data_IF_188058246361
#
_entry.id   IF_188058246361
#
_cell.length_a   1.000
_cell.length_b   1.000
_cell.length_c   1.000
_cell.angle_alpha   90.00
_cell.angle_beta   90.00
_cell.angle_gamma   90.00
#
_symmetry.space_group_name_H-M   'P 1'
#
loop_
_entity.id
_entity.type
_entity.pdbx_description
1 polymer ?
2 non-polymer ?
3 water ?
#
# COMPACT_ATOMS: atom_id res chain seq x y z
N UNK A 2 -8.90 -15.36 11.97
CA UNK A 2 -9.70 -14.76 13.03
C UNK A 2 -10.97 -15.59 13.26
N UNK A 3 -11.57 -15.88 12.11
CA UNK A 3 -12.90 -16.43 11.90
C UNK A 3 -13.86 -15.24 12.06
N UNK A 4 -14.48 -14.79 10.97
CA UNK A 4 -15.35 -13.64 11.05
C UNK A 4 -15.92 -13.32 9.73
N UNK A 5 -17.22 -13.01 9.78
CA UNK A 5 -18.06 -12.66 8.66
C UNK A 5 -17.41 -12.59 7.27
N UNK A 6 -16.16 -12.09 7.14
CA UNK A 6 -15.51 -12.13 5.85
C UNK A 6 -14.28 -12.98 5.71
N UNK A 7 -14.28 -13.70 4.59
CA UNK A 7 -13.38 -14.82 4.30
C UNK A 7 -12.30 -14.56 3.21
N UNK A 8 -11.07 -14.86 3.57
CA UNK A 8 -9.92 -14.45 2.83
C UNK A 8 -8.85 -15.47 2.44
N UNK A 9 -8.58 -15.41 1.15
CA UNK A 9 -7.53 -16.16 0.56
C UNK A 9 -6.43 -15.22 0.17
N UNK A 10 -5.22 -15.72 0.46
CA UNK A 10 -3.94 -15.10 0.31
C UNK A 10 -3.08 -15.94 -0.61
N UNK A 11 -2.90 -15.47 -1.81
CA UNK A 11 -2.07 -16.13 -2.74
C UNK A 11 -0.65 -15.80 -2.40
N UNK A 12 0.34 -16.45 -2.96
CA UNK A 12 1.73 -16.08 -2.68
C UNK A 12 2.15 -16.48 -1.27
N UNK A 13 1.37 -17.40 -0.64
CA UNK A 13 1.50 -17.86 0.75
C UNK A 13 2.87 -17.99 1.40
N UNK A 14 3.87 -18.38 0.69
CA UNK A 14 5.14 -18.38 1.35
C UNK A 14 5.99 -17.20 0.94
N UNK A 15 5.39 -16.18 0.40
CA UNK A 15 6.19 -15.06 -0.06
C UNK A 15 6.38 -14.01 1.04
N UNK A 16 7.21 -12.99 0.75
CA UNK A 16 7.53 -11.96 1.73
C UNK A 16 6.32 -11.29 2.32
N UNK A 17 5.37 -10.89 1.48
CA UNK A 17 4.13 -10.39 1.97
C UNK A 17 3.14 -11.46 2.41
N UNK A 18 3.11 -12.58 1.67
CA UNK A 18 2.21 -13.69 1.94
C UNK A 18 2.29 -14.00 3.40
N UNK A 19 3.50 -14.07 3.94
CA UNK A 19 3.67 -14.38 5.35
C UNK A 19 2.89 -13.42 6.24
N UNK A 20 3.18 -12.11 6.13
CA UNK A 20 2.54 -11.01 6.82
C UNK A 20 1.05 -10.89 6.58
N UNK A 21 0.66 -10.96 5.34
CA UNK A 21 -0.77 -10.95 5.02
C UNK A 21 -1.48 -12.01 5.88
N UNK A 22 -0.73 -13.07 6.25
CA UNK A 22 -1.32 -14.13 7.09
C UNK A 22 -1.59 -13.66 8.51
N UNK A 23 -0.54 -13.16 9.14
CA UNK A 23 -0.73 -12.71 10.47
C UNK A 23 -1.75 -11.60 10.54
N UNK A 24 -1.78 -10.82 9.48
CA UNK A 24 -2.77 -9.79 9.49
C UNK A 24 -4.19 -10.34 9.46
N UNK A 25 -4.37 -11.28 8.58
CA UNK A 25 -5.67 -11.78 8.33
C UNK A 25 -6.08 -12.40 9.63
N UNK A 26 -5.14 -13.16 10.12
CA UNK A 26 -5.31 -13.78 11.36
C UNK A 26 -5.74 -12.75 12.40
N UNK A 27 -4.97 -11.67 12.52
CA UNK A 27 -5.27 -10.64 13.53
C UNK A 27 -6.52 -9.82 13.46
N UNK A 28 -6.87 -9.23 12.32
CA UNK A 28 -7.99 -8.27 12.13
C UNK A 28 -9.42 -8.82 12.35
N UNK A 29 -10.11 -8.27 13.35
CA UNK A 29 -11.49 -8.61 13.65
C UNK A 29 -12.46 -8.52 12.45
N UNK A 30 -13.23 -9.60 12.20
CA UNK A 30 -14.21 -9.55 11.13
C UNK A 30 -13.68 -10.16 9.85
N UNK A 31 -12.40 -10.56 9.84
CA UNK A 31 -11.83 -11.20 8.67
C UNK A 31 -11.33 -12.53 9.10
N UNK A 32 -11.64 -13.56 8.33
CA UNK A 32 -11.13 -14.83 8.74
C UNK A 32 -10.39 -15.47 7.65
N UNK A 33 -9.22 -16.10 7.93
CA UNK A 33 -8.33 -16.72 6.89
C UNK A 33 -9.02 -17.83 6.09
N UNK A 34 -9.63 -17.46 4.95
CA UNK A 34 -10.28 -18.38 4.00
C UNK A 34 -9.35 -19.49 3.50
N UNK A 35 -8.44 -19.19 2.58
CA UNK A 35 -7.47 -20.13 2.02
C UNK A 35 -6.05 -19.54 1.94
N UNK A 36 -5.05 -20.39 1.70
CA UNK A 36 -3.65 -19.98 1.53
C UNK A 36 -3.01 -20.71 0.39
N UNK A 37 -2.82 -20.05 -0.75
CA UNK A 37 -2.25 -20.66 -1.93
C UNK A 37 -0.76 -20.57 -1.97
N UNK A 38 -0.19 -21.49 -2.74
CA UNK A 38 1.20 -21.56 -3.08
C UNK A 38 1.31 -22.09 -4.48
N UNK A 39 2.53 -22.06 -4.91
CA UNK A 39 2.94 -22.39 -6.25
C UNK A 39 3.36 -23.83 -6.34
N UNK A 40 2.60 -24.59 -7.16
CA UNK A 40 2.78 -26.00 -7.50
C UNK A 40 3.99 -26.67 -6.95
N UNK A 41 5.15 -26.25 -7.44
CA UNK A 41 6.39 -26.84 -6.93
C UNK A 41 6.40 -26.87 -5.38
N UNK A 42 5.64 -25.91 -4.83
CA UNK A 42 5.43 -25.69 -3.38
C UNK A 42 5.68 -26.84 -2.41
N UNK A 43 6.64 -26.59 -1.53
CA UNK A 43 7.00 -27.44 -0.40
C UNK A 43 6.12 -27.16 0.83
N UNK A 44 5.33 -26.09 0.79
CA UNK A 44 4.52 -25.74 1.93
C UNK A 44 3.12 -26.18 1.64
N UNK A 45 3.07 -26.79 0.46
CA UNK A 45 1.85 -27.34 -0.08
C UNK A 45 1.14 -28.25 0.88
N UNK A 46 -0.14 -28.32 0.55
CA UNK A 46 -1.15 -29.17 1.11
C UNK A 46 -1.25 -29.06 2.61
N UNK A 47 -0.10 -28.88 3.22
CA UNK A 47 -0.03 -28.62 4.63
C UNK A 47 1.23 -27.86 5.05
N UNK A 48 0.99 -26.89 5.90
CA UNK A 48 1.98 -26.11 6.58
C UNK A 48 1.20 -24.88 6.95
N UNK A 49 -0.08 -25.28 6.97
CA UNK A 49 -1.24 -24.50 7.29
C UNK A 49 -1.01 -23.31 8.18
N UNK A 50 -1.00 -22.09 7.55
CA UNK A 50 -0.84 -20.84 8.29
C UNK A 50 -0.03 -20.95 9.60
N UNK A 51 1.25 -21.23 9.40
CA UNK A 51 2.24 -21.29 10.44
C UNK A 51 3.56 -20.88 9.81
N UNK A 52 3.46 -19.67 9.21
CA UNK A 52 4.50 -18.76 8.73
C UNK A 52 4.32 -17.50 9.56
N UNK A 53 3.06 -17.25 9.83
CA UNK A 53 2.69 -16.14 10.67
C UNK A 53 2.82 -16.47 12.18
N UNK A 54 3.36 -17.66 12.53
CA UNK A 54 3.24 -18.21 13.87
C UNK A 54 1.73 -18.45 14.10
N UNK A 55 1.34 -18.99 15.26
CA UNK A 55 -0.06 -19.33 15.61
C UNK A 55 -0.32 -20.79 15.42
N UNK A 56 0.76 -21.54 15.53
CA UNK A 56 0.77 -22.95 15.32
C UNK A 56 -0.14 -23.30 14.16
N UNK A 57 -1.33 -23.80 14.56
CA UNK A 57 -2.32 -24.31 13.66
C UNK A 57 -3.54 -23.43 13.51
N UNK A 58 -4.00 -23.24 12.28
CA UNK A 58 -5.12 -22.37 12.04
C UNK A 58 -6.32 -22.99 11.37
N UNK A 59 -6.24 -24.30 11.03
CA UNK A 59 -7.36 -24.98 10.40
C UNK A 59 -7.26 -25.03 8.91
N UNK A 60 -6.92 -23.87 8.24
CA UNK A 60 -6.74 -23.64 6.78
C UNK A 60 -5.44 -24.25 6.39
N UNK A 61 -5.33 -24.68 5.10
CA UNK A 61 -4.21 -25.46 4.59
C UNK A 61 -3.67 -24.99 3.24
N UNK A 62 -2.37 -24.92 3.13
CA UNK A 62 -1.82 -24.46 1.87
C UNK A 62 -2.13 -25.34 0.63
N UNK A 63 -2.82 -24.74 -0.34
CA UNK A 63 -3.25 -25.44 -1.52
C UNK A 63 -2.48 -25.03 -2.76
N UNK A 64 -3.00 -25.38 -3.95
CA UNK A 64 -2.40 -25.03 -5.20
C UNK A 64 -3.40 -24.65 -6.26
N UNK A 65 -4.68 -24.96 -6.00
CA UNK A 65 -5.80 -24.84 -6.95
C UNK A 65 -6.83 -23.89 -6.52
N UNK A 66 -7.16 -22.94 -7.39
CA UNK A 66 -8.23 -22.02 -7.09
C UNK A 66 -9.57 -22.74 -6.87
N UNK A 67 -9.89 -23.59 -7.85
CA UNK A 67 -11.10 -24.43 -7.74
C UNK A 67 -10.99 -25.50 -6.65
N UNK A 68 -9.78 -25.85 -6.24
CA UNK A 68 -9.64 -26.72 -5.08
C UNK A 68 -10.12 -26.06 -3.78
N UNK A 69 -10.46 -24.76 -3.89
CA UNK A 69 -10.75 -23.98 -2.69
C UNK A 69 -11.61 -22.83 -2.96
N UNK A 70 -12.04 -22.78 -4.16
CA UNK A 70 -12.73 -21.66 -4.59
C UNK A 70 -13.94 -21.32 -3.78
N UNK A 71 -14.26 -22.11 -2.81
CA UNK A 71 -15.40 -21.77 -1.96
C UNK A 71 -15.05 -21.63 -0.48
N UNK A 72 -13.76 -21.49 -0.22
CA UNK A 72 -13.26 -21.30 1.15
C UNK A 72 -13.08 -19.82 1.56
N UNK A 73 -13.22 -18.96 0.57
CA UNK A 73 -12.90 -17.59 0.69
C UNK A 73 -13.88 -16.72 -0.10
N UNK A 74 -13.93 -15.49 0.36
CA UNK A 74 -14.77 -14.40 -0.06
C UNK A 74 -14.00 -13.37 -0.89
N UNK A 75 -12.83 -13.02 -0.40
CA UNK A 75 -12.08 -12.00 -1.10
C UNK A 75 -10.75 -12.57 -1.35
N UNK A 76 -10.22 -12.24 -2.52
CA UNK A 76 -8.92 -12.75 -2.87
C UNK A 76 -7.85 -11.70 -2.72
N UNK A 77 -6.84 -12.03 -1.92
CA UNK A 77 -5.72 -11.14 -1.68
C UNK A 77 -4.44 -11.51 -2.46
N UNK A 78 -4.05 -10.68 -3.44
CA UNK A 78 -2.88 -10.93 -4.28
C UNK A 78 -1.72 -9.92 -4.19
N UNK A 79 -0.53 -10.40 -3.71
CA UNK A 79 0.72 -9.70 -3.77
C UNK A 79 1.70 -10.72 -4.30
N UNK A 80 1.81 -10.82 -5.64
CA UNK A 80 2.43 -11.90 -6.43
C UNK A 80 3.31 -11.35 -7.49
N UNK A 81 2.94 -11.58 -8.79
CA UNK A 81 3.52 -11.07 -10.02
C UNK A 81 2.40 -10.99 -11.01
N UNK A 82 2.47 -9.98 -11.85
CA UNK A 82 1.44 -9.66 -12.78
C UNK A 82 0.97 -10.83 -13.58
N UNK A 83 1.88 -11.74 -13.92
CA UNK A 83 1.55 -12.98 -14.65
C UNK A 83 0.60 -13.86 -13.80
N UNK A 84 0.78 -13.87 -12.45
CA UNK A 84 -0.14 -14.61 -11.54
C UNK A 84 -1.42 -13.85 -11.37
N UNK A 85 -1.19 -12.55 -11.34
CA UNK A 85 -2.30 -11.67 -11.15
C UNK A 85 -3.37 -11.85 -12.15
N UNK A 86 -2.99 -11.73 -13.39
CA UNK A 86 -3.93 -11.95 -14.53
C UNK A 86 -4.56 -13.41 -14.50
N UNK A 87 -3.83 -14.39 -13.92
CA UNK A 87 -4.47 -15.66 -13.71
C UNK A 87 -5.62 -15.50 -12.76
N UNK A 88 -5.25 -15.07 -11.57
CA UNK A 88 -6.16 -14.95 -10.44
C UNK A 88 -7.35 -14.09 -10.79
N UNK A 89 -7.06 -13.12 -11.58
CA UNK A 89 -8.00 -12.20 -12.08
C UNK A 89 -9.16 -12.94 -12.73
N UNK A 90 -8.90 -13.62 -13.85
CA UNK A 90 -9.97 -14.31 -14.60
C UNK A 90 -10.79 -15.36 -13.85
N UNK A 91 -10.19 -15.93 -12.82
CA UNK A 91 -10.95 -16.81 -12.01
C UNK A 91 -11.79 -16.03 -11.02
N UNK A 92 -11.31 -14.87 -10.59
CA UNK A 92 -12.08 -14.09 -9.63
C UNK A 92 -13.34 -13.56 -10.25
N UNK A 93 -13.15 -13.04 -11.49
CA UNK A 93 -14.23 -12.50 -12.32
C UNK A 93 -15.29 -13.55 -12.48
N UNK A 94 -14.80 -14.76 -12.79
CA UNK A 94 -15.62 -15.92 -13.06
C UNK A 94 -16.57 -16.18 -11.95
N UNK A 95 -16.02 -16.40 -10.78
CA UNK A 95 -16.84 -16.72 -9.62
C UNK A 95 -17.23 -15.48 -8.77
N UNK A 96 -17.33 -14.31 -9.40
CA UNK A 96 -17.71 -13.12 -8.70
C UNK A 96 -16.90 -12.92 -7.41
N UNK A 97 -15.61 -13.31 -7.46
CA UNK A 97 -14.77 -13.15 -6.28
C UNK A 97 -14.12 -11.77 -6.31
N UNK A 98 -14.34 -10.99 -5.26
CA UNK A 98 -13.76 -9.65 -5.12
C UNK A 98 -12.26 -9.80 -4.85
N UNK A 99 -11.48 -8.85 -5.37
CA UNK A 99 -10.04 -8.94 -5.20
C UNK A 99 -9.46 -7.73 -4.49
N UNK A 100 -8.27 -8.00 -3.95
CA UNK A 100 -7.41 -6.99 -3.39
C UNK A 100 -6.09 -7.22 -3.96
N UNK A 101 -5.63 -6.29 -4.81
CA UNK A 101 -4.39 -6.42 -5.53
C UNK A 101 -3.34 -5.40 -5.16
N UNK A 102 -2.19 -5.95 -4.80
CA UNK A 102 -1.10 -5.14 -4.38
C UNK A 102 0.06 -5.32 -5.29
N UNK A 103 0.02 -6.42 -6.07
CA UNK A 103 1.01 -6.66 -7.12
C UNK A 103 1.36 -5.39 -7.90
N UNK A 104 2.63 -5.21 -8.18
CA UNK A 104 3.02 -4.09 -9.04
C UNK A 104 3.71 -4.52 -10.34
N UNK A 105 3.85 -3.58 -11.25
CA UNK A 105 4.53 -3.87 -12.47
C UNK A 105 3.63 -4.27 -13.63
N UNK A 106 2.33 -4.05 -13.57
CA UNK A 106 1.53 -4.37 -14.73
C UNK A 106 1.96 -3.40 -15.85
N UNK A 107 1.62 -3.72 -17.11
CA UNK A 107 1.95 -2.91 -18.22
C UNK A 107 0.69 -2.26 -18.50
N UNK A 108 0.58 -1.55 -19.58
CA UNK A 108 -0.71 -1.02 -19.82
C UNK A 108 -1.80 -2.07 -20.05
N UNK A 109 -1.49 -3.13 -20.81
CA UNK A 109 -2.48 -4.19 -21.10
C UNK A 109 -3.06 -4.72 -19.78
N UNK A 110 -2.11 -4.84 -18.87
CA UNK A 110 -2.35 -5.29 -17.54
C UNK A 110 -3.36 -4.40 -16.82
N UNK A 111 -3.14 -3.09 -16.76
CA UNK A 111 -4.10 -2.33 -16.02
C UNK A 111 -5.45 -2.37 -16.63
N UNK A 112 -5.53 -2.25 -17.98
CA UNK A 112 -6.87 -2.33 -18.58
C UNK A 112 -7.62 -3.60 -18.16
N UNK A 113 -6.89 -4.66 -17.94
CA UNK A 113 -7.60 -5.85 -17.67
C UNK A 113 -8.30 -5.72 -16.32
N UNK A 114 -7.51 -5.14 -15.41
CA UNK A 114 -7.96 -5.01 -14.04
C UNK A 114 -9.12 -4.09 -14.07
N UNK A 115 -8.96 -3.14 -14.90
CA UNK A 115 -9.97 -2.16 -14.96
C UNK A 115 -11.28 -2.67 -15.49
N UNK A 116 -11.19 -3.66 -16.43
CA UNK A 116 -12.33 -4.26 -17.12
C UNK A 116 -13.00 -5.28 -16.26
N UNK A 117 -12.18 -6.11 -15.63
CA UNK A 117 -12.65 -7.06 -14.66
C UNK A 117 -13.57 -6.41 -13.67
N UNK A 118 -13.25 -5.16 -13.41
CA UNK A 118 -13.94 -4.41 -12.37
C UNK A 118 -15.36 -4.07 -12.70
N UNK A 119 -15.76 -4.39 -13.97
CA UNK A 119 -17.12 -4.09 -14.38
C UNK A 119 -17.99 -5.16 -13.83
N UNK A 120 -17.38 -6.19 -13.40
CA UNK A 120 -18.22 -7.23 -13.01
C UNK A 120 -17.93 -7.68 -11.64
N UNK A 121 -16.79 -7.20 -11.20
CA UNK A 121 -16.25 -7.54 -9.91
C UNK A 121 -15.63 -6.31 -9.24
N UNK A 122 -15.68 -6.37 -7.89
CA UNK A 122 -15.23 -5.35 -6.94
C UNK A 122 -13.78 -5.55 -6.63
N UNK A 123 -12.94 -4.60 -7.03
CA UNK A 123 -11.53 -4.81 -6.83
C UNK A 123 -10.88 -3.63 -6.04
N UNK A 124 -9.94 -3.92 -5.18
CA UNK A 124 -9.18 -2.86 -4.64
C UNK A 124 -7.82 -2.98 -5.17
N UNK A 125 -7.39 -2.06 -5.98
CA UNK A 125 -6.06 -2.11 -6.51
C UNK A 125 -5.27 -0.82 -6.11
N UNK A 126 -4.14 -0.90 -5.40
CA UNK A 126 -3.39 0.30 -5.03
C UNK A 126 -1.89 0.07 -5.04
N UNK A 127 -1.11 1.14 -5.20
CA UNK A 127 0.36 1.02 -5.20
C UNK A 127 0.99 1.17 -3.84
N UNK A 128 0.16 1.50 -2.86
CA UNK A 128 0.64 1.64 -1.53
C UNK A 128 -0.46 1.35 -0.57
N UNK A 129 -0.28 0.24 0.09
CA UNK A 129 -1.33 -0.15 0.97
C UNK A 129 -1.17 0.36 2.40
N UNK A 130 -0.16 1.18 2.68
CA UNK A 130 -0.03 1.67 4.05
C UNK A 130 -1.13 2.63 4.42
N UNK A 131 -1.81 2.42 5.52
CA UNK A 131 -2.81 3.39 5.92
C UNK A 131 -2.17 4.73 6.40
N UNK A 132 -1.06 4.61 7.08
CA UNK A 132 -0.35 5.74 7.59
C UNK A 132 0.02 6.71 6.49
N UNK A 133 0.68 6.20 5.44
CA UNK A 133 1.08 6.96 4.28
C UNK A 133 -0.08 7.70 3.66
N UNK A 134 -1.13 6.98 3.40
CA UNK A 134 -2.25 7.57 2.76
C UNK A 134 -2.90 8.67 3.61
N UNK A 135 -3.13 8.34 4.88
CA UNK A 135 -3.72 9.29 5.79
C UNK A 135 -2.85 10.54 5.76
N UNK A 136 -1.56 10.29 5.97
CA UNK A 136 -0.54 11.29 5.87
C UNK A 136 -0.60 12.09 4.59
N UNK A 137 -0.70 11.49 3.43
CA UNK A 137 -0.76 12.30 2.25
C UNK A 137 -1.97 13.27 2.33
N UNK A 138 -3.08 12.85 2.89
CA UNK A 138 -4.29 13.63 3.02
C UNK A 138 -4.24 14.79 4.08
N UNK A 139 -3.52 14.61 5.18
CA UNK A 139 -3.29 15.61 6.21
C UNK A 139 -2.30 16.68 5.64
N UNK A 140 -1.35 16.22 4.84
CA UNK A 140 -0.44 17.10 4.17
C UNK A 140 -1.17 18.16 3.34
N UNK A 141 -2.23 17.84 2.69
CA UNK A 141 -2.89 18.89 1.97
C UNK A 141 -3.83 19.69 2.83
N UNK A 142 -4.20 19.19 3.96
CA UNK A 142 -4.99 20.02 4.80
C UNK A 142 -4.09 21.08 5.46
N UNK A 143 -2.90 20.67 5.86
CA UNK A 143 -1.91 21.56 6.43
C UNK A 143 -1.37 22.54 5.40
N UNK A 144 -1.13 22.06 4.19
CA UNK A 144 -0.72 22.92 3.15
C UNK A 144 -1.78 24.00 2.89
N UNK A 145 -3.06 23.74 2.98
CA UNK A 145 -3.97 24.81 2.70
C UNK A 145 -3.95 25.91 3.72
N UNK A 146 -3.67 25.56 4.99
CA UNK A 146 -3.65 26.62 5.94
C UNK A 146 -2.33 27.26 6.19
N UNK A 147 -1.26 26.51 5.95
CA UNK A 147 0.05 27.06 6.22
C UNK A 147 0.92 27.20 5.01
N UNK A 148 0.54 26.56 3.95
CA UNK A 148 1.40 26.39 2.79
C UNK A 148 1.96 27.66 2.30
N UNK A 149 1.14 28.65 2.41
CA UNK A 149 1.56 29.95 2.02
C UNK A 149 2.62 30.65 2.84
N UNK A 150 2.67 30.51 4.14
CA UNK A 150 3.62 31.32 4.85
C UNK A 150 4.94 30.67 4.84
N UNK A 151 4.85 29.39 5.23
CA UNK A 151 5.93 28.49 5.58
C UNK A 151 6.92 28.04 4.55
N UNK A 152 8.04 27.62 5.09
CA UNK A 152 9.08 26.95 4.37
C UNK A 152 8.77 25.42 4.51
N UNK A 153 8.44 24.79 3.41
CA UNK A 153 8.03 23.35 3.47
C UNK A 153 9.24 22.48 3.05
N UNK A 154 9.68 21.57 3.93
CA UNK A 154 10.86 20.76 3.60
C UNK A 154 10.46 19.31 3.75
N UNK A 155 11.10 18.38 3.00
CA UNK A 155 10.74 16.97 3.08
C UNK A 155 11.99 16.16 3.29
N UNK A 156 12.02 15.41 4.38
CA UNK A 156 13.22 14.69 4.76
C UNK A 156 12.91 13.20 4.74
N UNK A 157 13.66 12.39 4.02
CA UNK A 157 13.31 10.91 4.01
C UNK A 157 14.54 10.08 4.29
N UNK A 158 14.39 9.02 5.07
CA UNK A 158 15.52 8.17 5.27
C UNK A 158 15.16 6.74 4.80
N UNK A 159 16.09 6.09 4.08
CA UNK A 159 15.97 4.68 3.65
C UNK A 159 17.28 3.93 3.73
N UNK A 160 17.12 2.57 3.72
CA UNK A 160 18.27 1.69 3.82
C UNK A 160 19.31 1.99 2.76
N UNK A 161 20.47 1.34 2.94
CA UNK A 161 21.58 1.58 2.09
C UNK A 161 21.40 1.00 0.71
N UNK A 162 20.33 0.30 0.44
CA UNK A 162 20.25 -0.21 -0.89
C UNK A 162 19.23 0.49 -1.73
N UNK A 163 18.61 1.57 -1.25
CA UNK A 163 17.62 2.24 -2.02
C UNK A 163 18.31 2.93 -3.13
N UNK A 164 17.94 2.72 -4.35
CA UNK A 164 18.68 3.25 -5.47
C UNK A 164 18.21 4.60 -6.09
N UNK A 165 17.01 5.10 -5.77
CA UNK A 165 16.60 6.42 -6.23
C UNK A 165 16.41 7.40 -5.09
N UNK A 166 16.69 8.64 -5.38
CA UNK A 166 16.55 9.70 -4.41
C UNK A 166 15.82 10.84 -5.07
N UNK A 167 14.71 11.34 -4.54
CA UNK A 167 14.08 10.90 -3.32
C UNK A 167 13.18 9.73 -3.61
N UNK A 168 12.66 9.13 -2.58
CA UNK A 168 11.74 8.07 -2.75
C UNK A 168 10.50 8.56 -3.45
N UNK A 169 9.65 7.61 -3.87
CA UNK A 169 8.37 7.91 -4.46
C UNK A 169 7.41 8.39 -3.41
N UNK A 170 7.50 7.92 -2.21
CA UNK A 170 6.57 8.41 -1.23
C UNK A 170 6.86 9.95 -0.98
N UNK A 171 8.14 10.28 -0.97
CA UNK A 171 8.58 11.63 -0.79
C UNK A 171 8.09 12.41 -1.93
N UNK A 172 8.27 11.91 -3.12
CA UNK A 172 7.79 12.71 -4.24
C UNK A 172 6.29 12.84 -4.18
N UNK A 173 5.66 11.80 -3.71
CA UNK A 173 4.27 11.90 -3.64
C UNK A 173 3.85 13.04 -2.67
N UNK A 174 4.51 13.11 -1.50
CA UNK A 174 4.28 14.15 -0.52
C UNK A 174 4.37 15.54 -1.13
N UNK A 175 5.42 15.72 -1.95
CA UNK A 175 5.81 16.97 -2.60
C UNK A 175 4.71 17.44 -3.50
N UNK A 176 4.18 16.42 -4.11
CA UNK A 176 3.13 16.54 -5.10
C UNK A 176 1.78 16.89 -4.48
N UNK A 177 1.48 16.36 -3.29
CA UNK A 177 0.23 16.68 -2.66
C UNK A 177 0.23 18.11 -2.17
N UNK A 178 1.38 18.51 -1.70
CA UNK A 178 1.58 19.81 -1.15
C UNK A 178 1.46 20.79 -2.26
N UNK A 179 2.23 20.52 -3.28
CA UNK A 179 2.27 21.35 -4.47
C UNK A 179 0.89 21.53 -5.08
N UNK A 180 0.07 20.52 -5.04
CA UNK A 180 -1.17 20.66 -5.73
C UNK A 180 -2.20 21.38 -4.92
N UNK A 181 -2.02 21.25 -3.59
CA UNK A 181 -2.81 21.95 -2.58
C UNK A 181 -2.62 23.47 -2.74
N UNK A 182 -1.44 23.81 -3.20
CA UNK A 182 -1.05 25.19 -3.43
C UNK A 182 -1.15 25.58 -4.89
N UNK A 183 -1.85 24.76 -5.69
CA UNK A 183 -2.04 25.02 -7.11
C UNK A 183 -0.70 25.31 -7.78
N UNK A 184 0.34 24.67 -7.31
CA UNK A 184 1.67 24.80 -7.87
C UNK A 184 2.06 23.47 -8.51
N UNK A 185 3.26 23.47 -9.07
CA UNK A 185 3.80 22.33 -9.73
C UNK A 185 5.12 22.06 -9.16
N UNK A 186 5.25 20.86 -8.70
CA UNK A 186 6.44 20.46 -8.03
C UNK A 186 7.68 20.77 -8.84
N UNK A 187 7.56 20.48 -10.12
CA UNK A 187 8.59 20.73 -11.10
C UNK A 187 9.13 22.14 -10.97
N UNK A 188 8.30 23.11 -10.61
CA UNK A 188 8.83 24.47 -10.46
C UNK A 188 9.00 24.88 -9.02
N UNK A 189 9.74 24.15 -8.26
CA UNK A 189 9.97 24.54 -6.91
C UNK A 189 10.60 23.48 -6.16
N UNK A 190 10.78 22.32 -6.71
CA UNK A 190 11.51 21.36 -5.95
C UNK A 190 12.96 21.72 -5.91
N UNK A 191 13.59 21.38 -4.82
CA UNK A 191 15.03 21.43 -4.71
C UNK A 191 15.54 20.20 -4.00
N UNK A 192 16.24 19.38 -4.81
CA UNK A 192 16.79 18.11 -4.45
C UNK A 192 18.20 18.12 -3.94
N UNK A 193 18.94 19.19 -4.14
CA UNK A 193 20.29 19.15 -3.50
C UNK A 193 20.73 20.51 -2.98
N UNK A 194 21.60 20.52 -1.98
CA UNK A 194 22.15 21.72 -1.45
C UNK A 194 23.60 21.51 -1.19
N UNK A 195 24.41 22.04 -2.03
CA UNK A 195 25.82 21.83 -1.94
C UNK A 195 26.54 23.16 -2.24
N UNK A 196 27.50 23.46 -1.46
CA UNK A 196 28.28 24.61 -1.76
C UNK A 196 27.59 25.91 -1.41
N UNK A 197 28.00 26.94 -2.11
CA UNK A 197 27.47 28.24 -1.87
C UNK A 197 26.16 28.35 -2.56
N UNK A 198 25.18 28.45 -1.76
CA UNK A 198 23.94 28.68 -2.38
C UNK A 198 23.10 29.62 -1.57
N UNK A 199 22.90 30.86 -2.08
CA UNK A 199 22.21 31.94 -1.43
C UNK A 199 21.07 31.48 -0.56
N UNK A 200 20.47 32.44 0.08
CA UNK A 200 19.31 32.22 0.89
C UNK A 200 18.27 31.41 0.15
N UNK A 201 17.44 30.70 0.92
CA UNK A 201 16.45 29.80 0.40
C UNK A 201 15.43 30.63 -0.25
N UNK A 202 15.02 30.17 -1.41
CA UNK A 202 14.03 30.86 -2.17
C UNK A 202 12.65 30.53 -1.69
N UNK A 203 11.88 31.54 -1.45
CA UNK A 203 10.53 31.36 -1.03
C UNK A 203 9.73 30.58 -2.03
N UNK A 204 8.76 29.88 -1.51
CA UNK A 204 7.92 29.05 -2.32
C UNK A 204 8.54 27.71 -2.68
N UNK A 205 9.87 27.59 -2.51
CA UNK A 205 10.48 26.30 -2.74
C UNK A 205 10.07 25.23 -1.72
N UNK A 206 10.16 24.01 -2.26
CA UNK A 206 10.05 22.76 -1.59
C UNK A 206 11.36 21.95 -1.69
N UNK A 207 12.21 21.99 -0.68
CA UNK A 207 13.43 21.25 -0.75
C UNK A 207 13.31 19.83 -0.23
N UNK A 208 14.22 18.92 -0.74
CA UNK A 208 14.24 17.50 -0.38
C UNK A 208 15.55 17.16 0.25
N UNK A 209 15.56 16.43 1.37
CA UNK A 209 16.80 16.00 2.05
C UNK A 209 16.74 14.48 2.15
N UNK A 210 17.80 13.78 1.75
CA UNK A 210 17.76 12.36 1.64
C UNK A 210 18.82 11.68 2.42
N UNK A 211 18.38 10.71 3.25
CA UNK A 211 19.24 9.97 4.14
C UNK A 211 19.17 8.51 3.68
N UNK A 212 20.34 7.88 3.51
CA UNK A 212 20.50 6.48 3.03
C UNK A 212 21.43 5.75 4.01
N UNK A 213 20.88 4.88 4.83
CA UNK A 213 21.77 4.24 5.80
C UNK A 213 21.19 2.91 6.33
N UNK A 214 22.08 1.98 6.61
CA UNK A 214 21.70 0.71 7.21
C UNK A 214 20.44 0.06 6.67
N UNK A 215 19.60 -0.39 7.59
CA UNK A 215 18.43 -1.17 7.27
C UNK A 215 17.11 -0.41 7.34
N UNK A 216 17.14 0.96 7.49
CA UNK A 216 15.89 1.80 7.56
C UNK A 216 14.80 1.44 6.53
N UNK A 217 13.68 0.95 7.00
CA UNK A 217 12.58 0.44 6.19
C UNK A 217 11.99 1.59 5.42
N UNK A 218 11.78 2.70 6.11
CA UNK A 218 11.31 3.92 5.49
C UNK A 218 10.80 5.00 6.41
N UNK A 219 11.40 6.19 6.36
CA UNK A 219 10.94 7.31 7.17
C UNK A 219 10.80 8.56 6.35
N UNK A 220 9.64 9.21 6.53
CA UNK A 220 9.27 10.37 5.84
C UNK A 220 8.76 11.42 6.78
N UNK A 221 9.35 12.60 6.65
CA UNK A 221 8.86 13.80 7.31
C UNK A 221 8.66 15.05 6.47
N UNK A 222 7.52 15.61 6.51
CA UNK A 222 7.28 16.89 5.86
C UNK A 222 7.25 18.01 6.93
N UNK A 223 8.04 19.00 6.80
CA UNK A 223 8.04 20.09 7.79
C UNK A 223 7.45 21.43 7.29
N UNK A 224 6.54 22.01 8.12
CA UNK A 224 5.97 23.32 7.86
C UNK A 224 6.52 24.32 8.90
N UNK A 225 7.58 25.03 8.45
CA UNK A 225 8.41 25.88 9.27
C UNK A 225 8.15 27.38 9.07
N UNK A 226 7.84 28.10 10.13
CA UNK A 226 7.62 29.53 10.04
C UNK A 226 8.62 30.14 10.96
N UNK A 227 8.55 31.47 11.18
CA UNK A 227 9.38 32.06 12.22
C UNK A 227 8.70 31.75 13.51
N UNK A 228 9.35 31.15 14.48
CA UNK A 228 8.64 30.94 15.72
C UNK A 228 8.07 29.54 15.90
N UNK A 229 7.93 28.73 14.82
CA UNK A 229 7.40 27.38 15.02
C UNK A 229 7.55 26.50 13.80
N UNK A 230 7.33 25.19 13.99
CA UNK A 230 7.25 24.23 12.94
C UNK A 230 6.29 23.10 13.19
N UNK A 231 5.55 22.75 12.18
CA UNK A 231 4.68 21.62 12.28
C UNK A 231 5.35 20.48 11.48
N UNK A 232 5.47 19.29 12.09
CA UNK A 232 5.99 18.14 11.35
C UNK A 232 5.02 16.98 11.32
N UNK A 233 4.94 16.36 10.20
CA UNK A 233 4.11 15.18 10.06
C UNK A 233 5.01 14.10 9.55
N UNK A 234 5.21 13.06 10.34
CA UNK A 234 6.20 12.09 10.00
C UNK A 234 5.58 10.75 9.93
N UNK A 235 6.06 9.91 9.04
CA UNK A 235 5.62 8.52 8.87
C UNK A 235 6.84 7.62 8.96
N UNK A 236 6.77 6.67 9.88
CA UNK A 236 7.86 5.74 10.03
C UNK A 236 7.34 4.33 9.77
N UNK A 237 7.94 3.64 8.87
CA UNK A 237 7.51 2.25 8.58
C UNK A 237 8.46 1.32 9.25
N UNK A 238 7.94 0.40 10.00
CA UNK A 238 8.87 -0.49 10.68
C UNK A 238 8.99 -1.85 9.96
N UNK A 239 7.97 -2.22 9.24
CA UNK A 239 8.03 -3.51 8.71
C UNK A 239 7.12 -3.52 7.53
N UNK A 240 7.04 -4.63 6.81
CA UNK A 240 6.13 -4.59 5.72
C UNK A 240 4.76 -4.98 6.19
N UNK A 241 4.62 -5.15 7.51
CA UNK A 241 3.29 -5.32 8.07
C UNK A 241 2.40 -4.11 7.76
N UNK A 242 2.98 -2.95 7.54
CA UNK A 242 2.13 -1.82 7.20
C UNK A 242 1.30 -2.03 5.95
N UNK A 243 1.90 -2.65 4.92
CA UNK A 243 1.21 -2.98 3.67
C UNK A 243 0.14 -4.03 3.80
N UNK A 244 0.51 -5.05 4.55
CA UNK A 244 -0.41 -6.18 4.89
C UNK A 244 -1.64 -5.74 5.59
N UNK A 245 -1.48 -4.95 6.64
CA UNK A 245 -2.61 -4.44 7.37
C UNK A 245 -3.58 -3.74 6.49
N UNK A 246 -3.10 -2.90 5.59
CA UNK A 246 -4.01 -2.09 4.78
C UNK A 246 -4.72 -2.94 3.79
N UNK A 247 -4.01 -3.98 3.31
CA UNK A 247 -4.65 -4.95 2.35
C UNK A 247 -5.84 -5.68 2.98
N UNK A 248 -5.64 -6.12 4.16
CA UNK A 248 -6.68 -6.76 4.90
C UNK A 248 -7.82 -5.85 5.23
N UNK A 249 -7.53 -4.63 5.68
CA UNK A 249 -8.60 -3.69 5.90
C UNK A 249 -9.42 -3.48 4.66
N UNK A 250 -8.76 -3.42 3.53
CA UNK A 250 -9.51 -3.22 2.29
C UNK A 250 -10.41 -4.38 1.99
N UNK A 251 -9.83 -5.59 2.29
CA UNK A 251 -10.52 -6.88 2.15
C UNK A 251 -11.79 -6.83 2.98
N UNK A 252 -11.65 -6.44 4.23
CA UNK A 252 -12.87 -6.22 5.01
C UNK A 252 -13.78 -5.13 4.39
N UNK A 253 -13.23 -4.12 3.73
CA UNK A 253 -14.12 -3.09 3.25
C UNK A 253 -14.82 -3.56 2.00
N UNK A 254 -14.18 -4.49 1.31
CA UNK A 254 -14.78 -4.94 0.04
C UNK A 254 -16.13 -5.57 0.33
N UNK A 255 -16.17 -6.21 1.47
CA UNK A 255 -17.32 -6.95 1.92
C UNK A 255 -18.57 -6.14 1.77
N UNK A 256 -19.30 -6.37 0.71
CA UNK A 256 -20.46 -5.53 0.55
C UNK A 256 -20.30 -4.59 -0.62
N UNK A 257 -19.30 -4.83 -1.43
CA UNK A 257 -19.22 -4.08 -2.61
C UNK A 257 -19.17 -5.09 -3.73
N UNK A 258 -19.43 -4.60 -4.93
CA UNK A 258 -19.38 -5.46 -6.10
C UNK A 258 -19.20 -4.65 -7.33
N UNK A 259 -19.04 -3.41 -7.02
CA UNK A 259 -18.78 -2.41 -7.97
C UNK A 259 -17.39 -2.47 -8.49
N UNK A 260 -17.02 -1.32 -8.92
CA UNK A 260 -15.83 -1.03 -9.64
C UNK A 260 -14.51 -1.18 -8.94
N UNK A 261 -13.71 -0.24 -9.33
CA UNK A 261 -12.33 -0.05 -9.06
C UNK A 261 -12.20 1.00 -7.98
N UNK A 262 -11.53 0.59 -6.90
CA UNK A 262 -11.34 1.46 -5.73
C UNK A 262 -9.90 1.46 -5.37
N UNK A 263 -9.52 2.42 -4.50
CA UNK A 263 -8.19 2.55 -3.98
C UNK A 263 -8.18 2.80 -2.49
N UNK A 264 -7.03 3.08 -1.99
CA UNK A 264 -7.00 3.24 -0.58
C UNK A 264 -7.83 4.46 -0.13
N UNK A 265 -7.90 5.45 -0.99
CA UNK A 265 -8.74 6.64 -0.76
C UNK A 265 -10.15 6.18 -0.46
N UNK A 266 -10.57 5.16 -1.21
CA UNK A 266 -11.94 4.64 -1.16
C UNK A 266 -12.12 3.91 0.10
N UNK A 267 -11.17 3.07 0.37
CA UNK A 267 -11.27 2.27 1.57
C UNK A 267 -11.32 3.09 2.83
N UNK A 268 -10.50 4.14 2.78
CA UNK A 268 -10.18 5.00 3.88
C UNK A 268 -11.08 6.27 3.98
N UNK A 269 -11.96 6.45 2.97
CA UNK A 269 -12.91 7.56 2.91
C UNK A 269 -12.21 8.87 3.06
N UNK A 270 -11.12 8.94 2.40
CA UNK A 270 -10.25 10.03 2.52
C UNK A 270 -10.84 11.19 1.87
N UNK A 271 -11.74 10.93 1.03
CA UNK A 271 -12.36 12.04 0.40
C UNK A 271 -13.34 12.85 1.23
N UNK A 272 -13.81 12.29 2.32
CA UNK A 272 -14.71 12.99 3.17
C UNK A 272 -14.14 13.22 4.52
N UNK A 273 -12.82 13.27 4.53
CA UNK A 273 -12.07 13.54 5.72
C UNK A 273 -11.58 15.02 5.70
#
# INVERSE_FOLDING_TARGET
MHDANIRVAIAGAGGRMGRQLIQAALALEGVQLGAALEREGSSLLGSDAGELAGAGKTGVTVQSSLDAVKDDFDVFIDFTRPEGTLNHLAFCRQHGKGMVIGTTGFDEAGKQAIRDAAADIAIVFAANFSVGVNVMLKLLEKAAKVMGDYTDIEIIEAHHRHKVDAPSGTALAMGEAIAHALDKDLKDCAVYSREGHTGERVPGTIGFATVRAGDIVGEHTAMFADIGERLEITHKASSRMTFANGAVRSALWLSGKESGLFDMRDVLDLNNL
#
